data_IF_654304289052
#
_entry.id   IF_654304289052
#
_cell.length_a   1.000
_cell.length_b   1.000
_cell.length_c   1.000
_cell.angle_alpha   90.00
_cell.angle_beta   90.00
_cell.angle_gamma   90.00
#
_symmetry.space_group_name_H-M   'P 1'
#
loop_
_entity.id
_entity.type
_entity.pdbx_description
1 polymer ?
#
# COMPACT_ATOMS: atom_id res chain seq x y z
N UNK A 1 59.92 -41.76 -51.57
CA UNK A 1 59.73 -41.42 -52.51
C UNK A 1 58.89 -40.53 -52.53
N UNK A 2 58.97 -39.68 -52.95
CA UNK A 2 58.70 -38.92 -53.72
C UNK A 2 57.73 -38.07 -53.33
N UNK A 3 57.82 -36.59 -53.29
CA UNK A 3 57.80 -35.31 -54.07
C UNK A 3 56.19 -35.03 -54.59
N UNK A 4 55.77 -33.28 -54.34
CA UNK A 4 56.94 -32.48 -55.47
C UNK A 4 55.63 -31.65 -54.86
N UNK A 5 55.92 -30.21 -54.23
CA UNK A 5 55.80 -29.03 -55.14
C UNK A 5 55.01 -28.30 -55.76
N UNK A 6 53.76 -27.61 -55.45
CA UNK A 6 54.02 -26.08 -56.16
C UNK A 6 53.56 -25.08 -56.16
N UNK A 7 53.17 -24.01 -55.42
CA UNK A 7 53.15 -22.83 -56.04
C UNK A 7 51.76 -22.41 -56.33
N UNK A 8 51.53 -21.34 -55.78
CA UNK A 8 51.32 -19.74 -56.72
C UNK A 8 49.99 -19.09 -55.68
N UNK A 9 50.67 -17.73 -55.65
CA UNK A 9 49.80 -17.12 -56.24
C UNK A 9 49.31 -16.08 -54.90
N UNK A 10 49.78 -15.24 -54.58
CA UNK A 10 49.40 -13.64 -54.93
C UNK A 10 48.23 -12.59 -53.86
N UNK A 11 48.98 -11.94 -53.15
CA UNK A 11 48.32 -11.22 -52.34
C UNK A 11 47.63 -10.56 -53.03
N UNK A 12 46.34 -10.21 -52.68
CA UNK A 12 45.48 -9.16 -52.33
C UNK A 12 45.46 -8.13 -51.37
N UNK A 13 45.55 -7.64 -51.05
CA UNK A 13 45.83 -6.18 -50.26
C UNK A 13 44.42 -5.47 -50.41
N UNK A 14 43.68 -5.81 -49.20
CA UNK A 14 42.45 -4.57 -49.19
C UNK A 14 42.89 -4.26 -47.95
N UNK A 15 43.02 -3.06 -47.94
CA UNK A 15 42.52 -1.56 -47.92
C UNK A 15 42.13 -1.80 -46.39
N UNK A 16 42.17 -1.83 -45.06
CA UNK A 16 41.64 -1.64 -43.83
C UNK A 16 42.08 0.24 -43.91
N UNK A 17 40.97 0.52 -44.47
CA UNK A 17 40.61 2.11 -43.73
C UNK A 17 40.24 2.20 -42.81
N UNK A 18 41.07 3.15 -41.84
CA UNK A 18 40.48 3.14 -40.19
C UNK A 18 39.00 3.95 -40.68
N UNK A 19 38.31 3.49 -39.84
CA UNK A 19 37.08 4.34 -39.61
C UNK A 19 37.40 4.92 -38.74
N UNK A 20 37.72 6.49 -38.96
CA UNK A 20 37.59 7.44 -38.10
C UNK A 20 36.52 7.47 -37.66
N UNK A 21 35.95 7.28 -36.62
CA UNK A 21 34.89 7.82 -35.80
C UNK A 21 34.96 9.21 -35.85
N UNK A 22 33.97 10.23 -36.32
CA UNK A 22 34.16 11.17 -36.21
C UNK A 22 33.29 11.89 -34.94
N UNK A 23 34.33 11.86 -33.97
CA UNK A 23 33.75 12.53 -32.66
C UNK A 23 33.53 13.75 -33.24
N UNK A 24 31.32 13.79 -33.27
CA UNK A 24 30.80 14.82 -33.02
C UNK A 24 31.27 15.75 -31.89
N UNK A 25 32.17 16.54 -32.09
CA UNK A 25 32.16 17.75 -31.35
C UNK A 25 30.86 18.45 -31.17
N UNK A 26 30.16 17.96 -30.10
CA UNK A 26 29.30 18.72 -29.54
C UNK A 26 29.33 20.21 -29.09
N UNK A 27 28.46 21.03 -29.57
CA UNK A 27 28.65 22.49 -28.89
C UNK A 27 28.74 22.76 -27.33
N UNK A 28 29.15 23.32 -27.24
CA UNK A 28 29.76 23.07 -24.78
C UNK A 28 28.44 23.74 -24.91
N UNK A 29 27.99 24.62 -25.55
CA UNK A 29 26.54 25.87 -25.25
C UNK A 29 25.18 24.87 -24.52
N UNK A 30 25.51 24.05 -26.12
CA UNK A 30 24.15 22.55 -26.56
C UNK A 30 24.19 21.46 -25.11
N UNK A 31 25.02 20.92 -24.91
CA UNK A 31 25.61 20.16 -24.20
C UNK A 31 24.93 20.12 -23.08
N UNK A 32 25.45 22.03 -22.56
CA UNK A 32 25.19 22.37 -21.22
C UNK A 32 23.69 22.40 -21.17
N UNK A 33 23.13 23.20 -21.81
CA UNK A 33 21.66 23.54 -21.98
C UNK A 33 20.86 22.30 -22.00
N UNK A 34 21.48 20.90 -22.40
CA UNK A 34 20.97 19.29 -22.54
C UNK A 34 21.06 19.13 -20.70
N UNK A 35 22.17 19.10 -20.06
CA UNK A 35 22.39 19.10 -19.09
C UNK A 35 22.13 19.31 -17.63
N UNK A 36 21.70 21.16 -18.08
CA UNK A 36 20.31 22.11 -17.25
C UNK A 36 19.04 21.15 -17.17
N UNK A 37 18.82 21.26 -18.73
CA UNK A 37 17.37 20.57 -18.70
C UNK A 37 17.04 19.19 -17.63
N UNK A 38 17.76 18.80 -18.47
CA UNK A 38 18.08 16.94 -17.75
C UNK A 38 17.77 17.50 -15.78
N UNK A 39 18.99 18.53 -15.40
CA UNK A 39 18.80 18.60 -13.75
C UNK A 39 17.54 19.42 -13.50
N UNK A 40 17.03 20.14 -14.48
CA UNK A 40 15.83 20.79 -13.99
C UNK A 40 14.67 19.81 -13.93
N UNK A 41 14.49 18.45 -14.86
CA UNK A 41 13.46 17.81 -14.71
C UNK A 41 13.54 16.70 -13.46
N UNK A 42 14.78 16.65 -13.34
CA UNK A 42 15.35 15.50 -12.05
C UNK A 42 15.04 16.27 -11.12
N UNK A 43 15.28 17.31 -10.56
CA UNK A 43 15.08 18.37 -9.53
C UNK A 43 13.27 18.28 -9.31
N UNK A 44 12.72 18.79 -10.97
CA UNK A 44 10.94 18.78 -10.53
C UNK A 44 10.51 17.30 -10.20
N UNK A 45 11.11 15.85 -10.56
CA UNK A 45 10.35 14.75 -10.60
C UNK A 45 10.98 14.46 -8.73
N UNK A 46 12.55 14.89 -7.75
CA UNK A 46 12.55 14.83 -6.83
C UNK A 46 11.69 15.41 -5.63
N UNK A 47 11.14 16.81 -6.30
CA UNK A 47 10.72 17.65 -5.65
C UNK A 47 9.00 16.93 -5.28
N UNK A 48 8.71 16.47 -6.15
CA UNK A 48 7.33 16.13 -6.20
C UNK A 48 6.96 14.69 -5.08
N UNK A 49 8.31 14.06 -5.39
CA UNK A 49 8.49 12.55 -4.64
C UNK A 49 8.42 13.52 -3.48
N UNK A 50 9.38 14.05 -2.88
CA UNK A 50 9.31 14.72 -1.52
C UNK A 50 8.21 15.51 -0.89
N UNK A 51 7.66 15.91 -1.68
CA UNK A 51 6.43 16.51 -1.16
C UNK A 51 5.00 15.71 -0.97
N UNK A 52 5.16 14.48 -2.15
CA UNK A 52 4.40 13.18 -2.03
C UNK A 52 4.96 12.37 -0.40
N UNK A 53 6.23 12.52 -0.32
CA UNK A 53 6.38 11.44 0.92
C UNK A 53 6.26 12.51 2.13
N UNK A 54 6.62 13.45 2.41
CA UNK A 54 5.86 14.37 3.68
C UNK A 54 4.11 14.40 4.06
N UNK A 55 3.45 13.89 2.97
CA UNK A 55 2.22 14.13 2.90
C UNK A 55 2.36 12.69 3.58
N UNK A 56 2.14 11.42 2.99
CA UNK A 56 2.41 10.59 3.91
C UNK A 56 2.93 10.31 4.93
N UNK A 57 4.20 10.83 4.90
CA UNK A 57 4.30 10.83 6.90
C UNK A 57 3.36 11.38 7.57
N UNK A 58 3.00 12.67 7.49
CA UNK A 58 2.14 13.13 8.09
C UNK A 58 1.11 12.29 8.78
N UNK A 59 0.62 11.23 7.40
CA UNK A 59 -0.57 10.06 7.36
C UNK A 59 -0.53 9.12 8.74
N UNK A 60 0.93 9.00 8.44
CA UNK A 60 1.89 7.79 8.58
C UNK A 60 1.28 8.29 10.15
N UNK A 61 1.62 9.25 10.64
CA UNK A 61 1.88 9.69 12.44
C UNK A 61 0.27 10.07 12.77
N UNK A 62 -0.25 10.64 12.07
CA UNK A 62 -1.74 10.27 12.37
C UNK A 62 -2.54 8.88 12.72
N UNK A 63 -2.28 8.20 11.22
CA UNK A 63 -2.58 6.67 11.54
C UNK A 63 -1.75 5.84 12.82
N UNK A 64 -0.80 6.12 13.14
CA UNK A 64 -0.20 5.62 14.65
C UNK A 64 -0.81 6.37 15.65
N UNK A 65 -1.07 7.70 15.98
CA UNK A 65 -1.68 8.50 17.37
C UNK A 65 -3.21 7.79 17.43
N UNK A 66 -3.65 7.71 16.12
CA UNK A 66 -5.40 6.69 16.22
C UNK A 66 -4.98 5.73 16.92
N UNK A 67 -4.04 4.58 16.05
CA UNK A 67 -3.96 3.82 16.39
C UNK A 67 -4.14 3.59 18.49
N UNK A 68 -3.13 4.39 19.19
CA UNK A 68 -3.40 4.16 20.31
C UNK A 68 -4.31 4.36 20.87
N UNK A 69 -5.30 5.35 20.18
CA UNK A 69 -6.66 5.75 20.88
C UNK A 69 -7.97 5.02 21.13
N UNK A 70 -7.51 2.95 19.84
CA UNK A 70 -8.63 2.30 19.93
C UNK A 70 -8.91 1.90 21.34
N UNK A 71 -7.99 1.24 21.95
CA UNK A 71 -8.20 0.84 23.40
C UNK A 71 -9.42 1.64 24.10
N UNK A 72 -9.29 3.00 23.82
CA UNK A 72 -10.14 3.86 24.37
C UNK A 72 -11.41 3.56 24.01
N UNK A 73 -11.57 3.99 22.79
CA UNK A 73 -12.87 3.80 22.00
C UNK A 73 -13.41 2.02 21.96
N UNK A 74 -12.87 0.85 22.29
CA UNK A 74 -13.23 -0.16 22.63
C UNK A 74 -13.78 -0.23 24.06
N UNK A 75 -13.37 0.52 25.17
CA UNK A 75 -13.54 0.49 26.67
C UNK A 75 -14.68 1.48 26.43
N UNK A 76 -15.29 2.46 25.30
CA UNK A 76 -16.49 3.25 24.98
C UNK A 76 -17.36 2.58 24.66
N UNK A 77 -17.55 1.56 23.85
CA UNK A 77 -18.03 0.54 23.27
C UNK A 77 -18.61 -0.06 24.18
N UNK A 78 -17.84 -0.92 25.06
CA UNK A 78 -17.71 -1.91 26.20
C UNK A 78 -19.19 -0.95 27.36
N UNK A 79 -18.72 0.57 27.65
CA UNK A 79 -19.75 1.03 28.10
C UNK A 79 -21.23 1.26 28.26
N UNK A 80 -21.13 1.73 26.33
CA UNK A 80 -22.26 1.58 25.97
C UNK A 80 -23.09 -0.10 26.20
N UNK A 81 -22.46 -1.19 25.80
CA UNK A 81 -23.33 -2.23 25.99
C UNK A 81 -23.41 -2.59 27.29
N UNK A 82 -22.93 -1.93 28.27
CA UNK A 82 -23.27 -2.54 29.43
C UNK A 82 -24.55 -0.95 30.36
N UNK A 83 -24.48 -0.46 29.23
CA UNK A 83 -26.03 0.77 29.76
C UNK A 83 -25.55 1.93 30.70
N UNK A 84 -23.46 2.01 30.88
CA UNK A 84 -22.72 2.99 32.01
C UNK A 84 -22.51 4.35 31.32
N UNK A 85 -22.82 4.43 29.80
CA UNK A 85 -22.98 6.01 29.01
C UNK A 85 -23.97 6.71 29.68
N UNK A 86 -23.83 7.36 30.96
CA UNK A 86 -24.66 8.59 31.49
C UNK A 86 -24.42 9.87 31.96
N UNK A 87 -25.35 10.66 31.69
CA UNK A 87 -25.17 12.05 31.62
C UNK A 87 -23.61 12.55 31.44
N UNK A 88 -22.99 13.00 32.02
CA UNK A 88 -21.48 13.92 31.78
C UNK A 88 -20.59 13.02 31.08
N UNK A 89 -20.47 11.66 31.50
CA UNK A 89 -19.74 10.75 30.98
C UNK A 89 -20.11 10.39 29.13
N UNK A 90 -21.31 10.91 28.79
CA UNK A 90 -22.02 9.75 27.64
C UNK A 90 -21.53 11.42 26.91
N UNK A 91 -21.52 13.00 27.38
CA UNK A 91 -20.82 13.75 26.72
C UNK A 91 -19.95 13.96 26.09
N UNK A 92 -18.94 13.70 27.25
CA UNK A 92 -17.47 13.21 26.46
C UNK A 92 -17.13 12.36 25.85
N UNK A 93 -17.45 11.12 26.16
CA UNK A 93 -17.51 10.40 24.89
C UNK A 93 -18.21 10.50 23.61
N UNK A 94 -19.00 11.14 23.57
CA UNK A 94 -19.54 11.40 22.40
C UNK A 94 -19.06 12.87 21.47
N UNK A 95 -17.88 13.37 22.39
CA UNK A 95 -17.07 14.53 22.16
C UNK A 95 -15.72 13.65 21.56
N UNK A 96 -15.32 12.31 21.92
CA UNK A 96 -14.10 11.84 21.52
C UNK A 96 -14.57 11.25 20.00
N UNK A 97 -15.36 10.49 19.96
CA UNK A 97 -16.02 9.99 19.06
C UNK A 97 -16.19 10.55 17.92
N UNK A 98 -17.05 11.83 17.96
CA UNK A 98 -16.69 12.84 16.72
C UNK A 98 -15.54 13.90 16.32
N UNK A 99 -14.75 13.94 17.42
CA UNK A 99 -13.10 13.86 17.13
C UNK A 99 -12.49 13.43 16.72
N UNK A 100 -12.31 11.71 16.79
CA UNK A 100 -11.84 10.56 15.69
C UNK A 100 -12.41 10.83 14.33
N UNK A 101 -13.50 11.03 14.28
CA UNK A 101 -14.36 11.02 13.06
C UNK A 101 -14.05 11.77 12.17
N UNK A 102 -13.83 12.97 12.75
CA UNK A 102 -13.30 14.83 12.52
C UNK A 102 -11.71 14.56 11.91
N UNK A 103 -11.05 13.75 12.55
CA UNK A 103 -9.51 13.41 12.13
C UNK A 103 -9.80 12.65 11.04
N UNK A 104 -10.87 11.52 10.74
CA UNK A 104 -11.09 10.31 8.93
C UNK A 104 -10.76 9.31 10.15
N UNK A 105 -11.40 8.86 11.23
CA UNK A 105 -10.85 7.59 12.04
C UNK A 105 -12.30 6.84 11.24
N UNK A 106 -12.67 6.08 10.97
CA UNK A 106 -13.89 5.06 10.43
C UNK A 106 -13.97 3.93 11.42
N UNK A 107 -15.27 3.18 11.97
CA UNK A 107 -15.53 2.62 12.29
C UNK A 107 -16.09 1.44 11.34
N UNK A 108 -15.91 0.46 11.16
CA UNK A 108 -16.35 -0.43 10.44
C UNK A 108 -16.78 -1.94 11.12
N UNK A 109 -17.37 -2.88 10.60
CA UNK A 109 -17.86 -3.87 11.21
C UNK A 109 -19.74 -4.24 11.27
N UNK A 110 -20.17 -4.85 10.15
CA UNK A 110 -21.83 -4.90 10.06
C UNK A 110 -21.90 -6.42 10.23
N UNK A 111 -22.90 -6.46 10.77
CA UNK A 111 -24.10 -7.68 10.44
C UNK A 111 -25.27 -8.49 10.58
N UNK A 112 -25.55 -9.18 9.43
CA UNK A 112 -24.01 -9.68 8.69
C UNK A 112 -24.11 -9.25 7.55
N UNK A 113 -22.46 -9.81 7.36
CA UNK A 113 -22.05 -9.39 6.35
C UNK A 113 -20.81 -10.54 5.32
N UNK A 114 -20.34 -10.30 4.34
CA UNK A 114 -19.77 -11.49 3.58
C UNK A 114 -18.42 -11.49 4.09
N UNK A 115 -17.68 -12.61 4.79
CA UNK A 115 -16.67 -12.58 5.44
C UNK A 115 -15.35 -11.96 4.27
N UNK A 116 -14.59 -10.88 4.60
CA UNK A 116 -13.46 -10.56 3.77
C UNK A 116 -12.25 -10.25 4.40
N UNK A 117 -11.39 -11.31 3.88
CA UNK A 117 -10.08 -11.31 5.02
C UNK A 117 -8.82 -9.43 5.16
N UNK A 118 -9.07 -9.00 4.07
CA UNK A 118 -8.60 -7.90 3.87
C UNK A 118 -8.88 -6.97 5.51
N UNK A 119 -10.56 -6.61 5.28
CA UNK A 119 -11.12 -6.40 6.96
C UNK A 119 -11.14 -7.27 7.76
N UNK A 120 -11.41 -8.20 8.15
CA UNK A 120 -12.03 -9.48 9.08
C UNK A 120 -10.97 -10.06 9.73
N UNK A 121 -10.90 -10.58 10.80
CA UNK A 121 -10.04 -11.26 11.57
C UNK A 121 -11.21 -12.47 11.82
N UNK A 122 -11.11 -13.48 11.55
CA UNK A 122 -12.23 -14.96 12.16
C UNK A 122 -11.31 -15.48 13.32
N UNK A 123 -12.02 -15.65 14.34
CA UNK A 123 -11.38 -15.84 15.96
C UNK A 123 -12.35 -17.20 16.25
N UNK A 124 -13.10 -17.26 15.78
CA UNK A 124 -14.36 -18.35 15.54
C UNK A 124 -14.93 -18.98 14.67
N UNK A 125 -14.88 -19.71 14.61
CA UNK A 125 -15.83 -20.35 12.84
C UNK A 125 -16.91 -21.14 13.86
N UNK A 126 -18.15 -21.24 12.87
CA UNK A 126 -19.16 -22.00 13.02
C UNK A 126 -19.66 -22.35 12.23
N UNK A 127 -20.71 -23.66 12.01
CA UNK A 127 -21.20 -24.50 10.82
C UNK A 127 -22.78 -24.09 10.55
N UNK A 128 -23.58 -23.52 9.53
CA UNK A 128 -24.76 -23.63 9.29
C UNK A 128 -25.00 -23.95 8.08
N UNK A 129 -26.24 -24.56 8.05
CA UNK A 129 -26.68 -24.68 7.14
C UNK A 129 -27.62 -23.59 6.03
N UNK A 130 -28.05 -22.46 7.07
CA UNK A 130 -28.37 -21.15 6.28
C UNK A 130 -27.56 -20.17 5.72
N UNK A 131 -26.35 -20.35 5.77
CA UNK A 131 -25.73 -19.64 4.80
C UNK A 131 -25.50 -20.42 3.64
N UNK A 132 -24.88 -19.39 2.40
CA UNK A 132 -24.35 -20.25 1.15
C UNK A 132 -23.21 -20.10 1.14
N UNK A 133 -22.75 -18.90 2.09
CA UNK A 133 -21.34 -18.62 1.86
C UNK A 133 -20.77 -18.14 3.27
N UNK A 134 -19.63 -17.98 3.45
CA UNK A 134 -18.61 -18.00 4.61
C UNK A 134 -19.22 -16.25 5.20
N UNK A 135 -19.83 -16.23 6.34
CA UNK A 135 -20.46 -14.74 6.68
C UNK A 135 -19.96 -14.87 8.12
N UNK A 136 -20.24 -13.15 8.01
CA UNK A 136 -19.76 -12.75 9.91
C UNK A 136 -21.29 -12.66 10.11
N UNK A 137 -21.31 -13.47 11.05
CA UNK A 137 -22.58 -13.44 12.12
C UNK A 137 -22.43 -12.45 13.47
N UNK A 138 -20.89 -12.36 13.45
CA UNK A 138 -21.14 -11.56 15.61
C UNK A 138 -19.86 -11.13 15.36
N UNK A 139 -19.90 -10.03 15.77
CA UNK A 139 -18.40 -9.06 15.83
C UNK A 139 -18.09 -9.01 17.53
N UNK A 140 -16.87 -9.28 17.62
CA UNK A 140 -16.37 -9.81 19.07
C UNK A 140 -15.51 -8.47 19.47
N UNK A 141 -15.17 -7.51 18.24
CA UNK A 141 -14.17 -6.09 18.26
C UNK A 141 -14.54 -5.41 17.12
N UNK A 142 -14.66 -4.16 17.08
CA UNK A 142 -15.16 -3.75 15.86
C UNK A 142 -13.81 -3.42 15.04
N UNK A 143 -13.47 -2.94 13.83
CA UNK A 143 -12.69 -2.91 13.07
C UNK A 143 -12.64 -0.95 12.65
N UNK A 144 -11.51 -0.56 12.38
CA UNK A 144 -11.23 0.55 12.46
C UNK A 144 -10.13 1.05 11.21
N UNK A 145 -10.40 2.26 10.32
CA UNK A 145 -10.02 2.51 9.31
C UNK A 145 -9.63 4.10 9.23
N UNK A 146 -8.56 4.62 8.74
CA UNK A 146 -8.24 5.63 8.63
C UNK A 146 -7.82 6.06 6.97
N UNK A 147 -8.30 6.64 6.58
CA UNK A 147 -8.95 6.93 4.99
C UNK A 147 -8.81 5.04 4.12
N UNK A 148 -7.65 4.95 3.26
CA UNK A 148 -7.39 3.29 2.96
C UNK A 148 -7.06 2.44 3.99
N UNK A 149 -6.50 3.14 4.76
CA UNK A 149 -5.38 2.35 5.48
C UNK A 149 -6.31 1.37 6.56
N UNK A 150 -6.14 0.25 7.07
CA UNK A 150 -7.18 -0.73 8.13
C UNK A 150 -6.22 -0.29 9.19
N UNK A 151 -6.75 0.20 10.35
CA UNK A 151 -5.29 0.29 11.49
C UNK A 151 -5.66 -0.99 12.52
N UNK A 152 -7.19 -1.75 12.32
CA UNK A 152 -7.22 -2.94 12.53
C UNK A 152 -8.45 -3.62 12.46
N UNK A 153 -8.44 -4.59 11.80
CA UNK A 153 -9.48 -5.12 11.03
C UNK A 153 -10.38 -5.75 12.17
N UNK A 154 -11.86 -6.14 11.85
CA UNK A 154 -12.78 -6.56 13.02
C UNK A 154 -12.78 -7.76 13.00
N UNK A 155 -12.53 -8.28 14.28
CA UNK A 155 -12.53 -9.02 15.19
C UNK A 155 -14.14 -10.18 15.09
N UNK A 156 -14.15 -11.02 14.54
CA UNK A 156 -15.35 -11.48 14.09
C UNK A 156 -15.53 -13.20 14.22
N UNK A 157 -16.87 -13.57 14.95
CA UNK A 157 -17.29 -14.58 14.78
C UNK A 157 -17.88 -15.05 13.09
N UNK A 158 -17.34 -16.03 12.26
CA UNK A 158 -17.97 -16.37 10.97
C UNK A 158 -18.59 -18.35 11.21
N UNK A 159 -19.69 -18.10 10.26
CA UNK A 159 -19.99 -18.77 10.08
C UNK A 159 -19.96 -19.37 8.43
N UNK A 160 -19.77 -21.11 8.44
CA UNK A 160 -19.44 -21.00 6.84
C UNK A 160 -20.62 -22.27 6.77
N UNK A 161 -20.49 -22.47 5.72
CA UNK A 161 -21.87 -23.36 5.11
C UNK A 161 -21.36 -24.75 5.24
N UNK A 162 -23.01 -25.12 5.81
CA UNK A 162 -22.51 -26.87 6.26
C UNK A 162 -22.65 -27.74 4.76
N UNK A 163 -21.13 -28.13 4.30
CA UNK A 163 -21.13 -29.19 3.41
C UNK A 163 -21.68 -30.61 3.60
N UNK A 164 -22.96 -30.51 2.39
CA UNK A 164 -23.28 -31.39 3.44
C UNK A 164 -22.37 -32.89 2.28
N UNK A 165 -22.03 -33.84 3.03
CA UNK A 165 -21.57 -34.81 3.11
C UNK A 165 -22.36 -35.75 2.03
#
# INVERSE_FOLDING_TARGET
MTEKVSEGGEATDSDLTPQTEEKVERDPVTALTEDLQRLQAEYSNYKKRVDRDRLLAGEIATAGALLELLPILDDLDRAVEHGELTGGFKAVADQILNTTKKLGLEKFGETPSIFDPNIHEALMHETSNEVKETTVTKILQFGYRYKERVLRPARVVVTDPEHGN
#
